data_IF_085557274130
#
_entry.id   IF_085557274130
#
_cell.length_a   1.000
_cell.length_b   1.000
_cell.length_c   1.000
_cell.angle_alpha   90.00
_cell.angle_beta   90.00
_cell.angle_gamma   90.00
#
_symmetry.space_group_name_H-M   'P 1'
#
loop_
_entity.id
_entity.type
_entity.pdbx_description
1 polymer ?
#
# COMPACT_ATOMS: atom_id res chain seq x y z
N UNK A 1 1.86 19.26 21.79
CA UNK A 1 1.97 17.85 21.51
C UNK A 1 2.70 17.82 20.07
N UNK A 2 3.43 16.40 19.66
CA UNK A 2 3.84 16.43 18.30
C UNK A 2 2.68 15.98 17.50
N UNK A 3 2.89 17.00 15.85
CA UNK A 3 1.83 16.16 15.26
C UNK A 3 2.23 15.04 14.48
N UNK A 4 1.36 14.77 14.34
CA UNK A 4 1.33 13.02 13.94
C UNK A 4 1.93 13.03 12.22
N UNK A 5 2.88 12.08 12.49
CA UNK A 5 3.20 12.32 11.27
C UNK A 5 2.41 11.28 10.07
N UNK A 6 2.49 11.45 8.60
CA UNK A 6 1.70 11.20 7.78
C UNK A 6 2.70 10.21 6.57
N UNK A 7 2.95 9.05 7.39
CA UNK A 7 2.87 7.45 6.82
C UNK A 7 2.60 6.92 5.19
N UNK A 8 0.59 7.21 5.20
CA UNK A 8 0.53 6.44 3.97
C UNK A 8 -0.60 7.43 3.49
N UNK A 9 -0.48 8.39 2.35
CA UNK A 9 -1.16 9.46 2.11
C UNK A 9 -1.02 8.42 0.36
N UNK A 10 -2.55 9.03 0.37
CA UNK A 10 -3.11 9.02 -1.52
C UNK A 10 -4.04 10.63 -1.58
N UNK A 11 -3.67 10.88 -2.88
CA UNK A 11 -4.45 11.90 -3.38
C UNK A 11 -5.77 11.10 -4.03
N UNK A 12 -7.07 11.61 -4.01
CA UNK A 12 -8.62 10.62 -4.89
C UNK A 12 -8.50 10.07 -6.20
N UNK A 13 -7.51 10.57 -6.62
CA UNK A 13 -7.27 10.52 -7.91
C UNK A 13 -5.91 9.69 -8.49
N UNK A 14 -5.59 8.88 -7.35
CA UNK A 14 -4.46 7.91 -7.75
C UNK A 14 -4.63 6.49 -7.28
N UNK A 15 -5.50 6.20 -6.62
CA UNK A 15 -5.84 5.25 -5.79
C UNK A 15 -5.85 5.25 -4.71
N UNK A 16 -6.57 3.91 -3.47
CA UNK A 16 -5.93 3.65 -2.37
C UNK A 16 -4.81 2.94 -1.97
N UNK A 17 -4.06 3.44 -1.26
CA UNK A 17 -2.77 2.58 -0.43
C UNK A 17 -3.73 1.48 0.43
N UNK A 18 -2.75 0.19 0.25
CA UNK A 18 -2.88 -1.13 0.57
C UNK A 18 -4.43 -1.81 0.32
N UNK A 19 -4.07 -1.69 -1.18
CA UNK A 19 -5.42 -2.56 -2.44
C UNK A 19 -5.66 -3.68 -2.03
N UNK A 20 -6.32 -4.31 -2.03
CA UNK A 20 -6.60 -5.40 -2.63
C UNK A 20 -6.97 -5.94 -4.43
N UNK A 21 -6.18 -6.54 -4.86
CA UNK A 21 -6.52 -6.91 -6.60
C UNK A 21 -7.67 -8.24 -6.04
N UNK A 22 -8.79 -7.92 -7.00
CA UNK A 22 -9.53 -8.92 -7.41
C UNK A 22 -9.62 -9.00 -8.85
N UNK A 23 -8.73 -9.82 -9.44
CA UNK A 23 -9.09 -10.22 -10.79
C UNK A 23 -10.20 -11.27 -11.31
N UNK A 24 -11.45 -10.75 -11.12
CA UNK A 24 -12.42 -11.10 -11.63
C UNK A 24 -12.99 -11.28 -13.20
N UNK A 25 -13.18 -11.93 -13.82
CA UNK A 25 -14.14 -11.65 -14.94
C UNK A 25 -15.95 -11.88 -15.06
N UNK A 26 -16.46 -11.05 -15.44
CA UNK A 26 -16.13 -9.53 -15.80
C UNK A 26 -15.29 -8.40 -14.72
N UNK A 27 -14.10 -8.07 -14.91
CA UNK A 27 -13.54 -6.97 -13.68
C UNK A 27 -14.32 -5.83 -12.85
N UNK A 28 -13.64 -5.73 -12.04
CA UNK A 28 -14.45 -4.94 -10.78
C UNK A 28 -15.49 -3.86 -11.25
N UNK A 29 -16.35 -3.54 -11.73
CA UNK A 29 -17.19 -2.60 -12.08
C UNK A 29 -16.78 -1.10 -11.47
N UNK A 30 -17.32 -0.04 -12.05
CA UNK A 30 -16.82 1.46 -11.15
C UNK A 30 -17.93 0.94 -10.79
N UNK A 31 -17.35 1.70 -9.35
CA UNK A 31 -19.21 1.78 -8.30
C UNK A 31 -18.51 1.26 -6.74
N UNK A 32 -19.29 2.71 -5.75
CA UNK A 32 -18.67 2.71 -4.51
C UNK A 32 -18.68 1.65 -3.69
N UNK A 33 -17.71 1.63 -2.73
CA UNK A 33 -17.87 0.35 -1.46
C UNK A 33 -19.00 1.15 -0.43
N UNK A 34 -19.96 0.21 0.41
CA UNK A 34 -20.89 0.47 1.13
C UNK A 34 -19.74 0.18 2.42
N UNK A 35 -20.44 1.01 3.41
CA UNK A 35 -19.71 1.31 4.87
C UNK A 35 -20.77 1.00 5.70
N UNK A 36 -20.01 -0.02 6.55
CA UNK A 36 -21.09 -0.04 7.78
C UNK A 36 -21.13 0.60 8.46
N UNK A 37 -20.16 1.07 9.14
CA UNK A 37 -19.85 2.61 9.95
C UNK A 37 -18.71 3.67 9.27
N UNK A 38 -19.66 4.87 9.32
CA UNK A 38 -18.76 6.31 8.96
C UNK A 38 -17.45 6.54 9.70
N UNK A 39 -17.38 5.95 10.95
CA UNK A 39 -15.94 6.13 12.19
C UNK A 39 -16.25 5.33 13.21
N UNK A 40 -14.52 5.42 13.12
CA UNK A 40 -14.58 4.23 14.26
C UNK A 40 -13.64 5.34 15.34
N UNK A 41 -13.74 5.13 16.99
CA UNK A 41 -12.85 5.57 17.73
C UNK A 41 -12.82 4.18 18.80
N UNK A 42 -11.42 4.64 18.92
CA UNK A 42 -11.30 3.64 20.05
C UNK A 42 -10.21 4.14 21.19
N UNK A 43 -10.84 4.88 22.16
CA UNK A 43 -10.56 5.65 23.20
C UNK A 43 -10.07 4.58 24.71
N UNK A 44 -10.40 3.52 24.77
CA UNK A 44 -9.63 2.83 25.66
C UNK A 44 -8.39 1.70 25.28
N UNK A 45 -7.35 2.01 26.44
CA UNK A 45 -6.68 0.75 26.02
C UNK A 45 -7.18 -0.37 25.71
N UNK A 46 -6.56 -1.30 24.96
CA UNK A 46 -7.30 -2.61 24.22
C UNK A 46 -8.21 -2.67 23.97
N UNK A 47 -8.91 -1.66 23.40
CA UNK A 47 -10.21 -1.24 23.10
C UNK A 47 -10.20 -1.97 21.35
N UNK A 48 -10.58 -2.87 20.91
CA UNK A 48 -10.88 -3.45 19.30
C UNK A 48 -12.10 -2.65 18.83
N UNK A 49 -11.66 -2.60 17.73
CA UNK A 49 -13.22 -2.32 16.96
C UNK A 49 -13.00 -2.55 15.13
N UNK A 50 -13.30 -2.75 14.24
CA UNK A 50 -13.55 -3.32 12.81
C UNK A 50 -14.63 -2.35 12.03
N UNK A 51 -14.14 -2.50 11.09
CA UNK A 51 -14.64 -1.40 9.85
C UNK A 51 -14.99 -1.96 8.39
N UNK A 52 -15.92 -2.93 8.27
CA UNK A 52 -16.39 -3.54 7.13
C UNK A 52 -16.93 -2.99 6.08
N UNK A 53 -16.19 -2.67 4.67
CA UNK A 53 -16.03 -2.28 3.49
C UNK A 53 -16.97 -3.41 2.83
N UNK A 54 -18.19 -3.55 1.69
CA UNK A 54 -18.93 -4.53 1.12
C UNK A 54 -19.20 -3.78 -0.13
N UNK A 55 -18.95 -5.12 -1.27
CA UNK A 55 -19.53 -4.48 -2.80
C UNK A 55 -19.86 -5.96 -3.81
N UNK A 56 -20.90 -5.38 -4.05
CA UNK A 56 -21.78 -6.60 -4.91
C UNK A 56 -21.51 -6.24 -6.24
N UNK A 57 -20.96 -7.41 -6.97
CA UNK A 57 -20.41 -7.51 -8.49
C UNK A 57 -21.35 -7.15 -9.28
N UNK A 58 -21.29 -7.40 -10.78
CA UNK A 58 -22.01 -7.18 -11.23
C UNK A 58 -22.69 -9.02 -12.10
N UNK A 59 -21.52 -9.51 -11.76
CA UNK A 59 -21.72 -11.17 -11.69
C UNK A 59 -21.91 -11.88 -10.69
N UNK A 60 -22.61 -11.10 -9.25
CA UNK A 60 -23.26 -11.66 -8.80
C UNK A 60 -22.25 -12.21 -7.32
N UNK A 61 -20.62 -11.91 -7.57
CA UNK A 61 -20.17 -11.83 -6.71
C UNK A 61 -19.93 -10.61 -5.21
N UNK A 62 -20.32 -11.15 -3.98
CA UNK A 62 -20.10 -10.13 -3.00
C UNK A 62 -18.80 -10.43 -1.92
N UNK A 63 -17.88 -9.25 -2.35
CA UNK A 63 -17.00 -8.72 -1.46
C UNK A 63 -17.11 -8.09 -0.38
N UNK A 64 -16.43 -8.63 0.91
CA UNK A 64 -16.52 -8.00 2.12
C UNK A 64 -15.08 -8.08 2.37
N UNK A 65 -14.64 -6.82 2.78
CA UNK A 65 -13.32 -6.38 3.35
C UNK A 65 -13.55 -5.47 4.46
N UNK A 66 -12.87 -6.95 5.87
CA UNK A 66 -12.83 -6.42 7.03
C UNK A 66 -11.54 -5.76 7.59
N UNK A 67 -11.53 -4.42 8.27
CA UNK A 67 -10.01 -3.75 8.74
C UNK A 67 -10.92 -4.34 10.52
N UNK A 68 -9.61 -4.86 10.71
CA UNK A 68 -9.54 -4.97 12.83
C UNK A 68 -8.35 -3.80 12.95
N UNK A 69 -9.07 -3.39 14.24
CA UNK A 69 -8.02 -2.32 14.45
C UNK A 69 -8.18 -2.51 16.34
N UNK A 70 -6.63 -2.99 16.98
CA UNK A 70 -6.61 -2.81 18.16
C UNK A 70 -5.92 -1.16 19.06
N UNK A 71 -6.58 -0.59 19.70
CA UNK A 71 -6.25 0.88 20.09
C UNK A 71 -4.65 0.38 20.82
N UNK A 72 -4.20 -0.39 21.30
CA UNK A 72 -2.37 -0.74 21.08
C UNK A 72 -1.43 -1.47 20.78
N UNK A 73 -1.80 -1.30 19.59
CA UNK A 73 -1.07 -2.20 18.33
C UNK A 73 -1.12 -0.97 16.71
N UNK A 74 0.06 -1.52 16.52
CA UNK A 74 0.29 -0.65 14.63
C UNK A 74 -0.10 -1.61 13.79
N UNK A 75 -0.55 -3.10 14.23
CA UNK A 75 -0.70 -3.89 13.31
C UNK A 75 -2.28 -3.98 13.17
N UNK A 76 -2.62 -3.65 11.74
CA UNK A 76 -4.65 -3.54 11.38
C UNK A 76 -4.17 -4.94 10.40
N UNK A 77 -5.43 -5.57 10.67
CA UNK A 77 -6.14 -6.99 10.18
C UNK A 77 -6.86 -6.80 9.37
N UNK A 78 -6.76 -7.20 8.32
CA UNK A 78 -7.67 -7.42 6.65
C UNK A 78 -7.87 -9.04 6.48
N UNK A 79 -9.36 -8.94 6.99
CA UNK A 79 -10.32 -10.09 6.13
C UNK A 79 -10.90 -9.65 4.96
N UNK A 80 -10.50 -10.43 4.08
CA UNK A 80 -11.23 -10.59 2.93
C UNK A 80 -12.60 -11.76 2.67
N UNK A 81 -13.53 -11.51 2.29
CA UNK A 81 -14.67 -12.59 2.22
C UNK A 81 -15.10 -12.40 0.85
N UNK A 82 -15.38 -13.49 0.33
CA UNK A 82 -15.68 -13.16 -1.39
C UNK A 82 -16.57 -14.58 -1.21
N UNK A 83 -18.27 -14.34 -1.51
CA UNK A 83 -19.23 -15.18 -1.50
C UNK A 83 -19.77 -14.89 -3.19
N UNK A 84 -19.80 -16.64 -3.36
CA UNK A 84 -20.52 -16.58 -4.74
C UNK A 84 -22.30 -16.88 -4.46
N UNK A 85 -22.99 -15.64 -4.83
CA UNK A 85 -24.27 -15.84 -4.61
C UNK A 85 -24.93 -16.57 -6.12
N UNK A 86 -23.86 -16.52 -6.69
CA UNK A 86 -24.70 -16.95 -8.17
C UNK A 86 -24.72 -19.05 -8.20
N UNK A 87 -25.34 -19.21 -9.20
CA UNK A 87 -25.70 -20.62 -9.84
C UNK A 87 -24.71 -21.70 -10.37
N UNK A 88 -23.15 -20.47 -10.81
CA UNK A 88 -22.15 -20.85 -11.54
C UNK A 88 -21.14 -21.17 -11.04
N UNK A 89 -19.85 -21.50 -11.25
CA UNK A 89 -18.86 -21.48 -10.46
C UNK A 89 -18.17 -19.98 -11.32
N UNK A 90 -17.11 -19.16 -10.68
CA UNK A 90 -17.12 -17.79 -11.25
C UNK A 90 -15.76 -17.47 -10.56
N UNK A 91 -14.47 -18.00 -11.35
CA UNK A 91 -12.67 -18.21 -10.81
C UNK A 91 -12.68 -16.70 -10.84
N UNK A 92 -11.79 -16.68 -9.54
CA UNK A 92 -11.72 -15.40 -8.32
C UNK A 92 -9.92 -15.53 -8.36
N UNK A 93 -9.16 -14.39 -8.90
CA UNK A 93 -7.75 -14.29 -8.29
C UNK A 93 -7.81 -13.10 -7.03
N UNK A 94 -7.33 -13.88 -5.93
CA UNK A 94 -6.91 -12.51 -5.17
C UNK A 94 -5.93 -11.84 -5.34
N UNK A 95 -5.04 -10.61 -5.14
CA UNK A 95 -3.94 -10.20 -5.15
C UNK A 95 -3.62 -9.13 -4.24
N UNK A 96 -2.45 -8.69 -3.61
CA UNK A 96 -1.80 -7.37 -3.14
C UNK A 96 -1.08 -6.24 -4.13
N UNK A 97 -2.33 -5.05 -3.69
CA UNK A 97 -1.49 -3.81 -4.58
C UNK A 97 -1.25 -2.83 -3.58
N UNK A 98 0.16 -2.38 -3.93
CA UNK A 98 -0.19 -1.23 -3.17
C UNK A 98 0.04 0.38 -4.11
N UNK A 99 -0.83 0.76 -3.69
CA UNK A 99 -1.46 2.06 -4.28
C UNK A 99 -0.94 3.55 -3.80
N UNK A 100 0.48 3.64 -2.94
CA UNK A 100 0.68 5.14 -2.02
C UNK A 100 1.63 5.61 -2.19
N UNK A 101 0.98 7.25 -2.68
CA UNK A 101 2.47 8.01 -2.00
C UNK A 101 3.26 8.15 -1.15
N UNK A 102 4.78 7.58 -1.18
CA UNK A 102 4.79 8.05 0.17
C UNK A 102 5.76 9.54 0.26
N UNK A 103 5.15 11.09 0.67
CA UNK A 103 6.06 12.14 0.70
C UNK A 103 7.44 12.04 1.42
N UNK A 104 8.38 11.46 0.73
CA UNK A 104 9.82 11.50 1.29
C UNK A 104 10.24 13.21 1.45
N UNK A 105 9.52 14.21 0.45
CA UNK A 105 9.87 15.71 0.79
C UNK A 105 9.65 16.45 1.80
N UNK A 106 8.42 15.78 2.89
CA UNK A 106 7.98 16.10 4.17
C UNK A 106 9.34 15.70 5.28
N UNK A 107 9.71 14.21 4.85
CA UNK A 107 10.74 14.02 5.90
C UNK A 107 11.91 14.34 5.46
N UNK A 108 12.50 14.86 4.46
CA UNK A 108 13.64 15.44 4.06
C UNK A 108 14.18 16.85 4.48
N UNK A 109 12.77 17.38 5.04
CA UNK A 109 12.75 19.13 5.07
C UNK A 109 13.19 19.25 6.77
N UNK A 110 12.85 17.28 7.49
CA UNK A 110 12.59 17.70 8.83
C UNK A 110 14.01 17.12 9.66
N UNK A 111 15.38 17.56 8.56
CA UNK A 111 16.51 17.01 9.39
C UNK A 111 17.03 14.94 9.50
N UNK A 112 16.17 14.56 9.24
CA UNK A 112 15.82 13.33 9.04
C UNK A 112 16.98 12.92 7.27
N UNK A 113 18.20 12.77 8.17
CA UNK A 113 19.25 12.51 6.77
C UNK A 113 19.48 10.87 6.17
N UNK A 114 18.21 10.45 6.13
CA UNK A 114 18.23 8.89 5.56
C UNK A 114 16.59 8.73 5.38
N UNK A 115 16.03 9.73 4.66
CA UNK A 115 14.69 8.93 3.83
C UNK A 115 14.58 8.18 2.88
N UNK A 116 15.53 7.19 2.74
CA UNK A 116 15.53 6.22 2.06
C UNK A 116 14.64 5.54 1.81
N UNK A 117 13.53 5.51 1.22
CA UNK A 117 12.86 4.59 1.09
C UNK A 117 13.16 3.28 0.20
N UNK A 118 12.97 2.15 0.78
CA UNK A 118 13.31 1.01 0.53
C UNK A 118 11.93 -0.31 0.55
N UNK A 119 11.92 -1.00 -0.57
CA UNK A 119 11.21 -2.19 -0.56
C UNK A 119 11.93 -3.69 0.09
N UNK A 120 11.31 -4.15 0.58
CA UNK A 120 12.20 -5.54 0.45
C UNK A 120 10.31 -6.78 0.43
N UNK A 121 10.67 -7.70 -0.15
CA UNK A 121 9.65 -8.98 0.09
C UNK A 121 10.27 -10.02 -0.02
N UNK A 122 9.67 -10.66 1.07
CA UNK A 122 10.08 -12.42 1.24
C UNK A 122 9.20 -13.74 -0.10
N UNK A 123 10.36 -14.55 -0.73
CA UNK A 123 9.64 -14.92 -2.11
C UNK A 123 10.32 -16.43 -1.81
N UNK A 124 9.46 -17.17 -1.60
CA UNK A 124 10.35 -18.73 -1.41
C UNK A 124 11.47 -18.79 -0.34
N UNK A 125 11.32 -18.36 0.61
CA UNK A 125 12.72 -18.10 1.63
C UNK A 125 13.87 -17.18 1.51
N UNK A 126 13.78 -16.38 -0.29
CA UNK A 126 14.94 -15.25 -0.35
C UNK A 126 13.76 -13.91 0.06
N UNK A 127 14.52 -13.82 0.29
CA UNK A 127 14.56 -11.64 0.46
C UNK A 127 14.91 -10.89 -0.47
N UNK A 128 14.14 -10.84 -1.49
CA UNK A 128 14.35 -9.83 -2.77
C UNK A 128 14.54 -7.61 -1.62
N UNK A 129 15.16 -7.27 -2.59
CA UNK A 129 15.41 -5.89 -1.93
C UNK A 129 15.60 -4.99 -3.14
N UNK A 130 15.18 -3.74 -2.96
CA UNK A 130 14.88 -2.98 -4.12
C UNK A 130 15.09 -1.39 -3.26
N UNK A 131 16.11 -0.30 -3.50
CA UNK A 131 16.23 0.89 -3.02
C UNK A 131 15.57 2.09 -4.08
N UNK A 132 14.48 2.58 -3.74
CA UNK A 132 13.71 3.27 -4.44
C UNK A 132 14.35 4.86 -4.33
N UNK A 133 15.06 5.28 -3.62
CA UNK A 133 15.38 6.62 -2.98
C UNK A 133 16.44 6.61 -1.70
N UNK A 134 17.10 7.82 -1.97
CA UNK A 134 18.25 7.89 -0.52
C UNK A 134 19.32 8.80 -1.07
N UNK A 135 20.46 8.62 0.26
CA UNK A 135 21.91 8.81 -0.35
C UNK A 135 22.14 7.82 -0.35
N UNK A 136 22.97 7.73 -1.86
CA UNK A 136 23.60 6.41 -2.27
C UNK A 136 24.72 6.09 -1.32
N UNK A 137 24.63 4.71 -0.89
CA UNK A 137 25.83 4.40 0.17
C UNK A 137 26.50 3.82 -1.04
N UNK A 138 27.39 4.57 -2.06
CA UNK A 138 28.52 4.87 -2.84
C UNK A 138 29.59 5.28 -2.01
N UNK A 139 30.64 4.28 -1.03
CA UNK A 139 31.59 4.78 -0.14
C UNK A 139 32.61 5.76 -0.82
N UNK A 140 33.08 6.67 0.41
CA UNK A 140 33.50 7.58 0.87
C UNK A 140 34.14 8.44 -1.01
N UNK A 141 33.79 9.33 -1.01
CA UNK A 141 33.97 10.33 -1.85
C UNK A 141 33.19 11.93 -1.43
N UNK A 142 34.37 12.93 -0.62
CA UNK A 142 34.16 14.10 0.12
C UNK A 142 33.99 14.54 -1.25
N UNK A 143 32.39 15.17 -1.30
CA UNK A 143 32.17 15.65 -2.58
C UNK A 143 30.69 15.70 -3.50
N UNK A 144 29.59 16.41 -3.22
CA UNK A 144 29.03 16.59 -4.50
C UNK A 144 27.85 14.81 -4.80
N UNK A 145 26.77 14.79 -3.90
CA UNK A 145 25.41 13.85 -4.45
C UNK A 145 24.78 14.53 -3.30
N UNK A 146 23.93 15.51 -3.83
CA UNK A 146 22.66 16.11 -3.48
C UNK A 146 22.02 14.67 -3.02
N UNK A 147 20.98 15.18 -1.68
CA UNK A 147 20.78 13.82 -1.27
C UNK A 147 19.08 13.81 -2.45
N UNK A 148 18.95 12.64 -2.83
CA UNK A 148 17.84 12.49 -3.91
C UNK A 148 16.43 12.96 -2.83
N UNK A 149 15.80 14.26 -3.03
CA UNK A 149 15.05 14.24 -1.80
C UNK A 149 13.30 13.88 -2.52
N UNK A 150 13.49 13.57 -4.02
CA UNK A 150 12.56 12.61 -4.83
C UNK A 150 12.60 11.23 -5.25
N UNK A 151 11.22 10.72 -4.97
CA UNK A 151 11.16 9.17 -5.54
C UNK A 151 11.14 9.34 -7.00
N UNK A 152 12.15 8.33 -7.45
CA UNK A 152 11.92 7.92 -9.08
C UNK A 152 10.39 6.78 -8.77
N UNK A 153 10.09 7.20 -9.95
CA UNK A 153 8.61 6.47 -10.73
C UNK A 153 9.02 5.45 -10.62
N UNK A 154 8.28 4.34 -10.14
CA UNK A 154 8.39 2.58 -10.03
C UNK A 154 6.53 2.23 -10.35
N UNK A 155 6.94 0.88 -10.95
CA UNK A 155 5.95 -0.06 -11.18
C UNK A 155 6.52 -1.08 -11.59
N UNK A 156 5.66 -2.53 -10.78
CA UNK A 156 6.27 -3.94 -10.91
C UNK A 156 5.64 -4.56 -10.63
N UNK A 157 5.59 -5.72 -10.91
CA UNK A 157 4.53 -6.95 -11.16
C UNK A 157 5.19 -8.28 -10.91
N UNK A 158 4.85 -8.71 -9.60
CA UNK A 158 5.65 -9.97 -8.84
C UNK A 158 4.87 -10.94 -9.13
N UNK A 159 5.19 -11.96 -9.09
CA UNK A 159 4.15 -12.94 -9.20
C UNK A 159 5.24 -14.50 -8.30
N UNK A 160 4.66 -15.18 -7.29
CA UNK A 160 4.64 -16.63 -6.66
C UNK A 160 4.66 -16.82 -5.58
N UNK A 161 5.30 -17.44 -4.77
CA UNK A 161 4.59 -17.75 -3.16
C UNK A 161 5.53 -16.65 -2.56
N UNK A 162 4.86 -15.13 -2.37
CA UNK A 162 4.83 -14.05 -1.68
C UNK A 162 4.62 -14.14 0.25
N UNK A 163 5.46 -14.32 0.98
CA UNK A 163 4.91 -14.19 2.06
C UNK A 163 5.17 -13.07 2.88
N UNK A 164 5.67 -11.97 2.41
CA UNK A 164 5.58 -10.66 3.27
C UNK A 164 6.15 -9.66 2.21
N UNK A 165 5.57 -8.51 2.38
CA UNK A 165 5.71 -7.33 1.59
C UNK A 165 6.05 -5.88 2.11
N UNK A 166 7.17 -5.42 2.19
CA UNK A 166 7.59 -3.96 3.00
C UNK A 166 7.82 -3.05 2.45
N UNK A 167 7.32 -1.95 3.02
CA UNK A 167 8.24 -0.33 2.87
C UNK A 167 8.66 -0.05 4.15
N UNK A 168 9.84 0.38 3.75
CA UNK A 168 10.67 0.80 4.78
C UNK A 168 11.53 2.53 4.90
N UNK A 169 11.33 3.00 5.35
CA UNK A 169 12.05 4.37 5.72
C UNK A 169 13.00 4.01 6.75
N UNK A 170 13.56 4.84 7.34
CA UNK A 170 14.56 4.85 8.37
C UNK A 170 13.66 4.24 10.15
N UNK A 171 13.11 4.46 10.48
CA UNK A 171 12.32 4.76 11.64
C UNK A 171 11.00 4.37 11.51
N UNK A 172 10.45 3.96 10.25
CA UNK A 172 9.10 3.25 10.18
C UNK A 172 9.31 2.41 9.12
N UNK A 173 8.33 1.17 9.42
CA UNK A 173 8.01 0.38 8.04
C UNK A 173 6.47 0.32 8.21
N UNK A 174 6.18 -0.01 6.73
CA UNK A 174 4.63 -0.51 6.49
C UNK A 174 4.38 -1.85 5.77
N UNK A 175 3.62 -3.17 6.27
CA UNK A 175 4.41 -4.15 6.02
C UNK A 175 2.73 -4.67 5.49
N UNK A 176 2.93 -5.74 4.43
CA UNK A 176 1.46 -6.34 4.18
C UNK A 176 2.29 -8.13 4.53
N UNK A 177 1.33 -8.80 5.04
CA UNK A 177 1.72 -9.90 4.96
C UNK A 177 -0.08 -10.82 4.76
N UNK A 178 0.44 -11.50 3.42
CA UNK A 178 -1.06 -12.53 3.11
C UNK A 178 -1.02 -13.69 4.22
N UNK A 179 -2.12 -14.21 3.83
CA UNK A 179 -2.17 -15.14 4.66
C UNK A 179 -1.32 -16.27 3.86
N UNK A 180 -1.00 -17.61 4.48
CA UNK A 180 -0.20 -18.59 4.21
C UNK A 180 -1.00 -19.39 3.62
N UNK A 181 -0.92 -18.89 1.97
CA UNK A 181 -1.57 -19.51 0.92
C UNK A 181 -0.83 -20.64 0.05
N UNK A 182 -1.56 -21.82 -0.46
CA UNK A 182 -0.84 -22.59 -1.25
C UNK A 182 -0.56 -22.26 -2.36
N UNK A 183 -0.42 -21.40 -2.83
CA UNK A 183 -0.73 -20.90 -4.19
C UNK A 183 -0.16 -19.70 -4.64
N UNK A 184 -0.04 -19.10 -5.96
CA UNK A 184 0.69 -17.81 -6.17
C UNK A 184 -0.32 -16.87 -6.18
N UNK A 185 0.48 -16.11 -5.42
CA UNK A 185 0.11 -14.55 -5.16
C UNK A 185 0.90 -13.63 -6.23
N UNK A 186 -0.18 -12.55 -7.17
CA UNK A 186 0.30 -11.34 -7.34
C UNK A 186 0.64 -10.07 -6.31
N UNK A 187 2.19 -9.70 -6.65
CA UNK A 187 2.27 -8.49 -5.94
C UNK A 187 2.33 -7.38 -7.08
N UNK A 188 1.45 -6.40 -7.08
CA UNK A 188 1.36 -4.72 -7.83
C UNK A 188 1.97 -4.08 -7.30
N UNK A 189 3.29 -2.76 -7.32
CA UNK A 189 3.75 -1.61 -6.75
C UNK A 189 3.70 -0.68 -7.64
N UNK A 190 3.45 0.24 -7.39
CA UNK A 190 3.40 1.22 -8.54
C UNK A 190 3.39 2.93 -7.44
N UNK A 191 4.38 3.47 -8.26
CA UNK A 191 4.06 5.06 -7.74
C UNK A 191 4.58 6.16 -9.04
N UNK A 192 4.11 6.89 -8.46
CA UNK A 192 4.63 8.12 -10.23
C UNK A 192 5.15 9.72 -9.48
N UNK A 193 5.79 10.16 -10.18
CA UNK A 193 6.49 11.06 -9.78
C UNK A 193 5.40 12.00 -9.89
N UNK A 194 5.22 12.96 -9.51
CA UNK A 194 4.50 14.32 -9.88
C UNK A 194 4.88 15.37 -10.73
N UNK A 195 4.61 15.11 -12.31
CA UNK A 195 5.22 16.05 -13.55
C UNK A 195 5.32 17.73 -12.85
N UNK A 196 5.30 18.28 -12.13
CA UNK A 196 4.97 19.51 -12.43
C UNK A 196 6.18 20.21 -13.38
N UNK A 197 5.39 20.35 -14.71
CA UNK A 197 5.95 21.00 -15.87
C UNK A 197 4.46 21.36 -16.26
N UNK A 198 4.03 22.69 -16.14
CA UNK A 198 3.71 23.32 -17.15
C UNK A 198 3.83 24.85 -17.01
N UNK A 199 4.87 25.56 -17.16
CA UNK A 199 5.41 27.29 -17.46
C UNK A 199 3.66 27.69 -18.52
N UNK A 200 3.00 28.44 -17.89
CA UNK A 200 2.52 29.15 -18.79
C UNK A 200 3.37 30.56 -18.51
N UNK A 201 4.19 30.53 -19.16
CA UNK A 201 4.18 31.69 -19.76
C UNK A 201 3.40 32.54 -20.26
N UNK A 202 2.82 33.76 -19.97
CA UNK A 202 1.77 34.76 -20.95
C UNK A 202 2.80 35.92 -20.60
N UNK A 203 2.66 35.62 -21.95
CA UNK A 203 3.35 36.93 -22.87
C UNK A 203 1.86 37.38 -23.85
#
# INVERSE_FOLDING_TARGET
>A
MPEPLDLVNTDEGEGLPLGILIDSNPALSSGNWGVDVDQLRLLSAGEKGTVAFSKVLDNGLKIVKRFNFSSDQDTIGLDVEIENGSSKEIPVRVGLEWVGKIELKKLADTEIKDYGLKYAFLKGQKVEKKDLGGATSSGCTPGCSSAKTTMESFDFIDRGQIEWFSFAGEYFTSMLIPPPTKGETTLTGRGVEESRCGRREVD
#
